data_IF_475094654751
#
_entry.id   IF_475094654751
#
_cell.length_a   1.000
_cell.length_b   1.000
_cell.length_c   1.000
_cell.angle_alpha   90.00
_cell.angle_beta   90.00
_cell.angle_gamma   90.00
#
_symmetry.space_group_name_H-M   'P 1'
#
loop_
_entity.id
_entity.type
_entity.pdbx_description
1 polymer ?
#
# COMPACT_ATOMS: atom_id res chain seq x y z
N UNK A 1 -14.10 -3.02 5.93
CA UNK A 1 -15.23 -3.20 5.84
C UNK A 1 -16.06 -2.03 4.74
N UNK A 2 -14.98 -0.88 4.20
CA UNK A 2 -15.97 -0.09 3.33
C UNK A 2 -15.35 -0.11 2.12
N UNK A 3 -13.81 -0.15 1.74
CA UNK A 3 -13.28 0.23 0.04
C UNK A 3 -12.99 -1.51 -0.06
N UNK A 4 -12.14 -2.58 0.17
CA UNK A 4 -12.09 -3.73 -0.28
C UNK A 4 -13.30 -4.49 0.49
N UNK A 5 -13.89 -4.63 0.97
CA UNK A 5 -15.17 -5.52 1.84
C UNK A 5 -14.54 -6.28 2.72
N UNK A 6 -13.28 -6.12 3.04
CA UNK A 6 -12.34 -7.45 3.72
C UNK A 6 -12.16 -6.80 5.51
N UNK A 7 -12.27 -7.92 6.33
CA UNK A 7 -12.17 -7.91 7.85
C UNK A 7 -11.04 -8.75 7.84
N UNK A 8 -10.07 -8.66 8.12
CA UNK A 8 -9.06 -9.65 8.55
C UNK A 8 -7.67 -8.84 9.87
N UNK A 9 -7.18 -9.36 10.70
CA UNK A 9 -6.34 -9.67 11.71
C UNK A 9 -5.13 -8.33 10.64
N UNK A 10 -4.83 -7.17 11.31
CA UNK A 10 -3.43 -6.28 11.09
C UNK A 10 -2.18 -6.12 11.38
N UNK A 11 -0.93 -7.08 11.30
CA UNK A 11 -0.12 -6.39 11.68
C UNK A 11 0.41 -5.04 11.54
N UNK A 12 0.85 -4.75 12.42
CA UNK A 12 1.52 -3.23 12.85
C UNK A 12 3.04 -3.02 12.28
N UNK A 13 3.09 -2.69 11.19
CA UNK A 13 4.94 -2.63 10.76
C UNK A 13 5.35 -1.84 11.13
N UNK A 14 5.28 -0.66 11.11
CA UNK A 14 6.36 0.54 10.81
C UNK A 14 5.45 1.90 10.52
N UNK A 15 6.09 2.95 11.74
CA UNK A 15 5.69 4.50 11.14
C UNK A 15 6.22 5.27 10.40
N UNK A 16 5.77 6.07 9.44
CA UNK A 16 6.25 7.06 8.55
C UNK A 16 6.18 8.67 9.51
N UNK A 17 7.23 8.90 9.13
CA UNK A 17 6.92 10.77 10.11
C UNK A 17 6.79 11.50 8.61
N UNK A 18 5.78 12.07 8.87
CA UNK A 18 5.51 13.30 8.73
C UNK A 18 6.16 14.10 7.31
N UNK A 19 5.94 14.45 6.03
CA UNK A 19 6.80 14.88 4.93
C UNK A 19 6.08 15.26 3.95
N UNK A 20 6.58 16.35 3.04
CA UNK A 20 5.79 17.14 2.12
C UNK A 20 5.20 15.66 1.05
N UNK A 21 5.92 14.74 0.96
CA UNK A 21 5.76 13.23 0.71
C UNK A 21 4.62 12.56 0.64
N UNK A 22 3.99 12.67 2.19
CA UNK A 22 2.95 12.18 2.85
C UNK A 22 1.95 13.43 3.40
N UNK A 23 1.75 14.48 2.19
CA UNK A 23 1.16 15.65 2.54
C UNK A 23 1.18 16.06 4.24
N UNK A 24 2.03 16.05 4.98
CA UNK A 24 2.10 16.72 6.14
C UNK A 24 1.73 15.64 7.35
N UNK A 25 1.48 14.23 6.83
CA UNK A 25 1.02 13.13 7.79
C UNK A 25 1.19 12.47 8.55
N UNK A 26 1.56 11.87 9.28
CA UNK A 26 2.41 10.76 9.77
C UNK A 26 1.28 9.34 9.40
N UNK A 27 1.92 8.46 8.82
CA UNK A 27 1.52 7.44 8.02
C UNK A 27 1.61 5.74 9.19
N UNK A 28 0.75 5.40 9.76
CA UNK A 28 1.26 4.43 9.94
C UNK A 28 1.06 2.67 8.94
N UNK A 29 2.02 1.92 8.89
CA UNK A 29 1.99 0.99 7.44
C UNK A 29 1.31 -0.38 8.22
N UNK A 30 0.28 -1.39 8.02
CA UNK A 30 0.28 -2.59 8.67
C UNK A 30 -0.02 -3.36 6.97
N UNK A 31 -0.06 -4.52 7.82
CA UNK A 31 -0.02 -6.08 6.95
C UNK A 31 -1.19 -7.01 6.93
N UNK A 32 -1.89 -7.00 6.19
CA UNK A 32 -3.08 -7.94 6.84
C UNK A 32 -2.78 -8.59 5.32
N UNK A 33 -3.22 -10.38 5.84
CA UNK A 33 -3.40 -11.62 5.15
C UNK A 33 -4.82 -11.93 4.91
N UNK A 34 -5.06 -12.06 3.37
CA UNK A 34 -6.19 -12.89 3.23
C UNK A 34 -6.24 -14.22 2.23
N UNK A 35 -7.09 -14.75 2.10
CA UNK A 35 -7.77 -15.99 1.52
C UNK A 35 -8.46 -15.54 0.80
N UNK A 36 -8.96 -15.74 -0.56
CA UNK A 36 -10.13 -15.19 -0.86
C UNK A 36 -10.33 -14.17 -2.14
N UNK A 37 -11.67 -13.79 -2.27
CA UNK A 37 -12.10 -12.61 -3.06
C UNK A 37 -12.73 -11.60 -2.27
N UNK A 38 -11.75 -10.54 -3.19
CA UNK A 38 -12.35 -9.37 -2.72
C UNK A 38 -13.47 -8.67 -3.43
N UNK A 39 -14.41 -7.67 -2.51
CA UNK A 39 -15.34 -7.24 -2.98
C UNK A 39 -15.11 -5.59 -2.66
N UNK A 40 -14.13 -5.14 -3.93
CA UNK A 40 -13.94 -3.90 -4.29
C UNK A 40 -15.44 -2.79 -3.71
N UNK A 41 -15.71 -1.47 -2.90
CA UNK A 41 -16.91 -0.52 -3.61
C UNK A 41 -16.16 0.22 -4.70
N UNK A 42 -17.02 -0.18 -5.71
CA UNK A 42 -17.18 0.19 -7.33
C UNK A 42 -17.20 1.84 -7.04
N UNK A 43 -16.84 2.80 -6.31
CA UNK A 43 -17.45 4.21 -5.82
C UNK A 43 -16.39 4.90 -5.64
N UNK A 44 -15.34 3.46 -4.74
CA UNK A 44 -13.76 3.88 -4.53
C UNK A 44 -12.71 3.77 -5.37
N UNK A 45 -13.18 2.60 -6.00
CA UNK A 45 -12.49 1.53 -6.25
C UNK A 45 -12.61 1.47 -7.85
N UNK A 46 -12.06 1.52 -8.81
CA UNK A 46 -12.21 1.20 -10.20
C UNK A 46 -11.75 0.01 -10.75
N UNK A 47 -10.35 -0.22 -10.03
CA UNK A 47 -9.70 -1.33 -10.54
C UNK A 47 -8.66 -2.05 -9.79
N UNK A 48 -8.59 -3.59 -9.80
CA UNK A 48 -7.47 -4.22 -8.89
C UNK A 48 -6.79 -5.06 -9.20
N UNK A 49 -5.70 -5.83 -9.29
CA UNK A 49 -4.85 -7.21 -9.30
C UNK A 49 -3.82 -7.33 -8.37
N UNK A 50 -3.84 -8.88 -8.18
CA UNK A 50 -3.06 -9.24 -7.24
C UNK A 50 -1.62 -9.76 -8.37
N UNK A 51 -0.70 -8.74 -7.66
CA UNK A 51 0.65 -8.98 -8.18
C UNK A 51 1.75 -8.95 -7.41
N UNK A 52 2.90 -10.23 -7.75
CA UNK A 52 4.32 -9.86 -6.93
C UNK A 52 4.95 -8.71 -6.61
N UNK A 53 5.40 -8.51 -5.32
CA UNK A 53 5.70 -7.53 -5.21
C UNK A 53 6.97 -6.65 -6.18
N UNK A 54 7.61 -7.85 -6.68
CA UNK A 54 9.00 -7.27 -8.06
C UNK A 54 8.00 -7.00 -9.18
N UNK A 55 6.47 -7.03 -9.46
CA UNK A 55 6.38 -6.38 -10.18
C UNK A 55 5.84 -4.45 -9.88
N UNK A 56 5.23 -4.54 -8.31
CA UNK A 56 5.03 -3.11 -8.44
C UNK A 56 6.62 -2.45 -7.67
N UNK A 57 7.50 -3.08 -7.48
CA UNK A 57 8.91 -2.28 -7.64
C UNK A 57 9.39 -1.94 -8.97
N UNK A 58 9.26 -2.42 -10.22
CA UNK A 58 9.31 -2.63 -11.78
C UNK A 58 8.22 -1.41 -11.75
N UNK A 59 7.04 -1.27 -11.33
CA UNK A 59 6.39 0.06 -11.45
C UNK A 59 6.72 1.30 -11.22
N UNK A 60 6.67 1.31 -9.67
CA UNK A 60 7.72 2.40 -8.98
C UNK A 60 8.71 3.21 -9.54
N UNK A 61 9.52 2.49 -10.47
CA UNK A 61 10.45 2.74 -10.85
C UNK A 61 10.55 3.62 -12.09
N UNK A 62 9.61 2.60 -13.09
CA UNK A 62 9.05 3.18 -14.50
C UNK A 62 8.35 4.04 -14.86
N UNK A 63 7.39 4.58 -13.56
CA UNK A 63 6.41 5.44 -13.78
C UNK A 63 6.48 6.12 -12.36
N UNK A 64 6.90 6.68 -11.23
CA UNK A 64 6.91 7.15 -10.27
C UNK A 64 5.45 7.92 -10.26
N UNK A 65 5.43 9.06 -10.86
CA UNK A 65 4.38 9.90 -11.40
C UNK A 65 2.88 9.38 -11.74
N UNK A 66 2.39 7.96 -11.50
CA UNK A 66 1.72 7.20 -11.78
C UNK A 66 0.97 6.52 -10.14
N UNK A 67 1.58 6.89 -9.59
CA UNK A 67 1.38 6.53 -7.96
C UNK A 67 1.45 8.20 -7.09
N UNK A 68 0.53 7.71 -5.91
CA UNK A 68 0.24 8.57 -4.69
C UNK A 68 1.68 9.14 -4.01
N UNK A 69 2.34 9.40 -4.05
CA UNK A 69 3.65 10.18 -3.09
C UNK A 69 3.99 9.55 -1.91
N UNK A 70 2.62 9.05 -0.76
CA UNK A 70 2.63 8.64 -0.19
C UNK A 70 2.87 7.26 0.13
N UNK A 71 1.95 6.37 -1.01
CA UNK A 71 2.28 5.49 -1.63
C UNK A 71 3.66 5.03 -1.81
N UNK A 72 4.51 5.71 -2.92
CA UNK A 72 5.60 5.64 -2.75
C UNK A 72 6.40 5.53 -1.01
N UNK A 73 6.42 6.37 -0.60
CA UNK A 73 6.92 6.47 1.02
C UNK A 73 6.75 4.92 1.45
N UNK A 74 5.41 4.72 1.86
CA UNK A 74 4.70 3.50 2.27
C UNK A 74 5.75 1.93 1.50
N UNK A 75 6.04 1.99 0.47
CA UNK A 75 6.51 1.23 -0.35
C UNK A 75 7.43 1.15 -0.42
N UNK A 76 8.94 1.94 -0.02
CA UNK A 76 9.95 2.13 0.18
C UNK A 76 10.08 1.52 1.38
N UNK A 77 9.67 2.08 2.44
CA UNK A 77 9.95 1.75 3.66
C UNK A 77 9.70 0.31 4.40
N UNK A 78 8.46 -0.34 3.14
CA UNK A 78 7.98 -1.50 3.50
C UNK A 78 9.28 -2.59 2.82
N UNK A 79 10.02 -2.36 1.55
CA UNK A 79 11.01 -2.84 0.82
C UNK A 79 11.89 -2.86 1.72
N UNK A 80 12.60 -2.05 2.62
CA UNK A 80 13.47 -1.45 3.24
C UNK A 80 13.38 -2.16 4.31
N UNK A 81 12.63 -2.99 5.25
CA UNK A 81 11.99 -3.74 6.34
C UNK A 81 11.69 -4.93 5.60
N UNK A 82 11.56 -5.88 4.79
CA UNK A 82 11.79 -6.81 4.26
C UNK A 82 12.92 -7.23 3.52
N UNK A 83 13.82 -6.50 3.38
CA UNK A 83 15.13 -6.81 2.88
C UNK A 83 16.34 -6.68 4.04
N UNK A 84 16.01 -6.59 5.50
CA UNK A 84 16.55 -7.34 6.48
C UNK A 84 16.44 -8.05 7.58
#
# INVERSE_FOLDING_TARGET
>A
HEELGISVPLEKLLKISASPQTGQEFIWLYRGQLRGKVRPNRGEIENGAFVAPAVVDGWTVARPENFAPGFLQCWQAYRRRESG
#
